data_IF_124202774101
#
_entry.id   IF_124202774101
#
_cell.length_a   1.000
_cell.length_b   1.000
_cell.length_c   1.000
_cell.angle_alpha   90.00
_cell.angle_beta   90.00
_cell.angle_gamma   90.00
#
_symmetry.space_group_name_H-M   'P 1'
#
loop_
_entity.id
_entity.type
_entity.pdbx_description
1 polymer ?
#
# COMPACT_ATOMS: atom_id res chain seq x y z
N UNK A 1 15.98 5.68 -20.48
CA UNK A 1 15.26 5.97 -19.35
C UNK A 1 14.50 4.31 -19.47
N UNK A 2 14.00 4.13 -18.36
CA UNK A 2 13.28 3.19 -18.26
C UNK A 2 11.47 3.33 -17.29
N UNK A 3 10.52 2.82 -17.96
CA UNK A 3 9.71 3.23 -16.91
C UNK A 3 8.63 2.13 -16.84
N UNK A 4 7.47 2.38 -15.87
CA UNK A 4 7.16 0.94 -14.81
C UNK A 4 6.33 1.38 -14.03
N UNK A 5 5.27 0.56 -13.74
CA UNK A 5 4.54 1.11 -12.25
C UNK A 5 5.51 0.19 -11.18
N UNK A 6 5.08 0.85 -9.90
CA UNK A 6 5.56 0.55 -8.86
C UNK A 6 4.92 0.55 -7.21
N UNK A 7 5.76 0.62 -6.49
CA UNK A 7 4.78 1.26 -5.06
C UNK A 7 4.93 -0.26 -4.21
N UNK A 8 5.51 -0.07 -2.97
CA UNK A 8 5.49 -1.41 -2.11
C UNK A 8 4.08 -2.42 -2.30
N UNK A 9 2.98 -1.77 -1.63
CA UNK A 9 2.02 -2.10 -1.50
C UNK A 9 1.03 -2.97 -3.01
N UNK A 10 0.73 -2.40 -3.99
CA UNK A 10 0.79 -2.16 -5.22
C UNK A 10 1.57 -3.80 -5.88
N UNK A 11 3.11 -3.45 -5.79
CA UNK A 11 3.66 -4.85 -5.62
C UNK A 11 2.77 -6.07 -5.02
N UNK A 12 3.05 -6.21 -4.00
CA UNK A 12 2.11 -6.98 -2.49
C UNK A 12 0.90 -7.23 -3.27
N UNK A 13 0.56 -6.58 -3.64
CA UNK A 13 -0.99 -7.13 -4.12
C UNK A 13 -0.80 -7.95 -5.46
N UNK A 14 -0.62 -7.46 -6.13
CA UNK A 14 -0.48 -7.98 -7.63
C UNK A 14 0.36 -9.26 -7.25
N UNK A 15 1.39 -9.43 -6.66
CA UNK A 15 2.59 -10.86 -6.02
C UNK A 15 1.24 -11.89 -5.50
N UNK A 16 0.51 -11.69 -4.71
CA UNK A 16 -0.15 -11.80 -4.05
C UNK A 16 -1.53 -13.15 -4.63
N UNK A 17 -1.91 -12.22 -5.63
CA UNK A 17 -2.86 -12.26 -6.70
C UNK A 17 -2.58 -13.65 -7.88
N UNK A 18 -1.50 -12.92 -8.64
CA UNK A 18 -0.66 -14.05 -9.24
C UNK A 18 -0.54 -15.18 -8.51
N UNK A 19 -0.28 -15.13 -7.50
CA UNK A 19 -0.05 -16.77 -6.40
C UNK A 19 -1.48 -17.22 -6.29
N UNK A 20 -2.53 -16.33 -6.48
CA UNK A 20 -4.04 -17.11 -6.74
C UNK A 20 -4.82 -16.69 -5.48
N UNK A 21 -4.30 -15.82 -5.02
CA UNK A 21 -5.17 -14.85 -3.68
C UNK A 21 -6.28 -13.93 -4.04
N UNK A 22 -7.31 -14.21 -3.40
CA UNK A 22 -8.00 -13.39 -3.42
C UNK A 22 -8.03 -11.63 -2.93
N UNK A 23 -7.39 -10.84 -3.39
CA UNK A 23 -6.35 -9.06 -3.26
C UNK A 23 -7.38 -8.59 -3.25
N UNK A 24 -7.83 -7.12 -2.42
CA UNK A 24 -8.26 -6.10 -2.26
C UNK A 24 -7.56 -5.00 -1.98
N UNK A 25 -6.94 -4.45 -2.10
CA UNK A 25 -5.88 -2.79 -2.29
C UNK A 25 -6.89 -1.79 -1.39
N UNK A 26 -6.36 -1.10 -0.72
CA UNK A 26 -6.72 0.69 -0.43
C UNK A 26 -5.03 1.15 -0.85
N UNK A 27 -5.31 2.31 -1.55
CA UNK A 27 -4.04 2.93 -2.09
C UNK A 27 -4.64 4.40 -2.24
N UNK A 28 -3.90 5.29 -2.45
CA UNK A 28 -4.24 6.85 -2.84
C UNK A 28 -3.58 6.67 -3.96
N UNK A 29 -4.25 7.17 -5.26
CA UNK A 29 -4.19 7.98 -6.35
C UNK A 29 -4.33 9.48 -6.88
N UNK A 30 -3.70 9.61 -7.62
CA UNK A 30 -4.14 11.35 -8.20
C UNK A 30 -5.08 11.17 -9.14
N UNK A 31 -6.11 12.24 -9.34
CA UNK A 31 -6.28 12.15 -10.53
C UNK A 31 -5.78 13.05 -11.72
N UNK A 32 -4.45 12.12 -11.99
CA UNK A 32 -3.44 11.77 -13.26
C UNK A 32 -3.58 10.58 -13.76
N UNK A 33 -2.83 10.36 -15.15
CA UNK A 33 -2.65 9.85 -15.87
C UNK A 33 -2.53 8.25 -15.27
N UNK A 34 -1.61 8.80 -14.21
CA UNK A 34 -0.46 7.77 -13.34
C UNK A 34 -1.49 6.60 -12.52
N UNK A 35 -1.90 7.50 -12.00
CA UNK A 35 -3.39 7.20 -11.29
C UNK A 35 -4.36 5.88 -12.21
N UNK A 36 -4.58 6.47 -12.94
CA UNK A 36 -5.50 5.70 -13.82
C UNK A 36 -4.73 4.29 -14.72
N UNK A 37 -3.79 4.80 -14.93
CA UNK A 37 -2.52 3.53 -15.45
C UNK A 37 -2.29 2.10 -14.18
N UNK A 38 -2.57 2.77 -12.85
CA UNK A 38 -1.95 1.56 -11.42
C UNK A 38 -3.62 1.48 -11.76
N UNK A 39 -4.79 1.44 -11.70
CA UNK A 39 -6.27 1.08 -11.13
C UNK A 39 -6.26 0.40 -12.78
N UNK A 40 -5.87 0.85 -13.82
CA UNK A 40 -6.04 -0.53 -15.38
C UNK A 40 -5.37 -1.32 -14.67
N UNK A 41 -3.89 -1.41 -14.46
CA UNK A 41 -3.04 -2.18 -14.03
C UNK A 41 -3.43 -3.09 -13.30
N UNK A 42 -3.92 -2.74 -11.80
CA UNK A 42 -4.52 -3.46 -10.28
C UNK A 42 -5.86 -4.56 -11.04
N UNK A 43 -6.92 -4.23 -11.76
CA UNK A 43 -7.72 -4.57 -12.63
C UNK A 43 -7.24 -5.89 -13.38
N UNK A 44 -6.36 -5.64 -14.32
CA UNK A 44 -5.51 -6.87 -15.28
C UNK A 44 -5.14 -7.95 -14.99
N UNK A 45 -4.41 -7.32 -13.04
CA UNK A 45 -3.74 -8.32 -12.17
C UNK A 45 -5.08 -9.02 -11.67
N UNK A 46 -6.20 -9.30 -11.43
CA UNK A 46 -7.11 -9.68 -10.66
C UNK A 46 -7.03 -8.94 -9.16
N UNK A 47 -6.42 -7.83 -8.80
CA UNK A 47 -6.71 -7.41 -7.93
C UNK A 47 -7.80 -6.30 -7.58
N UNK A 48 -8.75 -6.45 -6.50
CA UNK A 48 -10.30 -5.72 -6.11
C UNK A 48 -9.63 -4.40 -5.84
N UNK A 49 -9.44 -3.03 -6.74
CA UNK A 49 -8.97 -2.05 -6.23
C UNK A 49 -10.51 -0.96 -6.17
N UNK A 50 -11.32 -1.57 -5.34
CA UNK A 50 -12.84 -0.89 -5.39
C UNK A 50 -12.75 0.21 -4.28
N UNK A 51 -11.85 0.10 -3.47
CA UNK A 51 -10.95 0.80 -2.06
C UNK A 51 -10.08 1.76 -2.58
N UNK A 52 -9.88 1.84 -3.46
CA UNK A 52 -8.87 2.66 -3.66
C UNK A 52 -9.05 4.23 -4.30
N UNK A 53 -8.46 5.67 -3.45
CA UNK A 53 -8.93 6.75 -3.55
C UNK A 53 -8.16 7.06 -4.17
N UNK A 54 -8.67 8.08 -5.07
CA UNK A 54 -8.38 9.13 -6.52
C UNK A 54 -9.09 10.60 -5.49
N UNK A 55 -7.69 11.22 -5.50
CA UNK A 55 -7.21 12.24 -5.08
C UNK A 55 -7.23 13.94 -5.36
N UNK A 56 -8.23 14.35 -6.02
CA UNK A 56 -7.93 15.96 -6.79
C UNK A 56 -7.11 16.63 -5.89
N UNK A 57 -6.47 17.08 -6.66
CA UNK A 57 -5.26 18.48 -6.43
C UNK A 57 -3.75 17.61 -5.91
N UNK A 58 -4.07 16.29 -6.08
CA UNK A 58 -2.46 15.63 -5.77
C UNK A 58 -1.91 14.46 -6.51
N UNK A 59 -0.75 14.94 -7.27
CA UNK A 59 -0.32 13.55 -7.63
C UNK A 59 -0.32 12.22 -7.11
N UNK A 60 -0.10 11.24 -8.13
CA UNK A 60 0.17 10.17 -8.04
C UNK A 60 1.05 9.51 -7.17
N UNK A 61 1.42 8.91 -6.40
CA UNK A 61 2.96 8.30 -6.01
C UNK A 61 3.98 8.09 -7.10
N UNK A 62 5.13 9.12 -7.53
CA UNK A 62 6.39 8.67 -7.84
C UNK A 62 7.56 8.20 -7.09
N UNK A 63 8.57 7.11 -7.97
CA UNK A 63 9.67 6.98 -7.60
C UNK A 63 10.67 6.83 -8.41
N UNK A 64 11.87 7.54 -8.42
CA UNK A 64 13.21 7.99 -9.20
C UNK A 64 13.87 6.93 -8.84
N UNK A 65 14.22 5.86 -9.50
CA UNK A 65 15.42 4.99 -9.37
C UNK A 65 16.78 5.15 -10.08
N UNK A 66 17.85 5.43 -9.39
CA UNK A 66 18.63 6.01 -10.32
C UNK A 66 20.26 5.31 -10.05
N UNK A 67 20.69 4.58 -11.14
CA UNK A 67 21.28 2.98 -11.04
C UNK A 67 22.37 4.12 -11.33
N UNK A 68 23.99 3.66 -10.34
CA UNK A 68 25.24 4.07 -10.55
C UNK A 68 25.79 3.31 -11.22
N UNK A 69 27.32 3.41 -11.80
CA UNK A 69 28.24 2.59 -12.60
C UNK A 69 28.83 1.77 -12.35
N UNK A 70 27.96 1.31 -10.64
CA UNK A 70 28.67 0.38 -9.92
C UNK A 70 27.29 -0.69 -9.65
N UNK A 71 25.82 -0.77 -9.92
CA UNK A 71 24.82 -0.70 -10.25
C UNK A 71 24.33 -1.39 -8.71
N UNK A 72 24.41 0.13 -8.12
CA UNK A 72 23.56 0.00 -6.71
C UNK A 72 22.76 1.30 -7.01
N UNK A 73 21.89 0.73 -6.09
CA UNK A 73 20.42 1.74 -6.43
C UNK A 73 20.31 2.79 -5.54
N UNK A 74 19.67 4.19 -6.02
CA UNK A 74 19.27 5.03 -5.12
C UNK A 74 17.73 5.22 -5.76
N UNK A 75 16.53 5.39 -4.50
CA UNK A 75 15.06 5.44 -4.97
C UNK A 75 14.93 7.00 -4.09
N UNK A 76 14.72 7.76 -4.96
CA UNK A 76 13.71 9.41 -4.36
C UNK A 76 12.46 8.89 -4.17
N UNK A 77 11.21 9.12 -3.62
CA UNK A 77 10.38 8.74 -4.00
C UNK A 77 9.41 10.26 -3.11
N UNK A 78 8.83 10.39 -3.93
CA UNK A 78 7.42 11.62 -3.50
C UNK A 78 6.52 10.74 -3.38
N UNK A 79 5.73 10.25 -2.01
CA UNK A 79 4.49 9.50 -1.44
C UNK A 79 2.93 10.22 -2.20
N UNK A 80 3.11 11.46 -2.75
CA UNK A 80 1.73 11.51 -3.59
C UNK A 80 0.51 11.20 -2.42
N UNK A 81 -0.78 11.08 -3.19
CA UNK A 81 -2.10 10.88 -2.75
C UNK A 81 -1.68 9.73 -1.53
N UNK A 82 -0.42 8.58 -1.76
CA UNK A 82 -0.56 7.90 -0.51
C UNK A 82 -0.34 8.30 0.74
N UNK A 83 0.42 9.53 0.83
CA UNK A 83 0.01 10.24 1.88
C UNK A 83 -0.65 10.57 2.57
N UNK A 84 -2.18 10.75 2.02
CA UNK A 84 -2.73 11.20 2.54
C UNK A 84 -3.62 10.63 2.42
N UNK A 85 -4.09 9.46 2.47
CA UNK A 85 -4.41 8.27 3.19
C UNK A 85 -4.79 8.21 4.95
N UNK A 86 -5.77 8.29 5.63
CA UNK A 86 -6.12 9.07 6.62
C UNK A 86 -6.73 7.39 7.41
N UNK A 87 -6.87 7.21 8.74
CA UNK A 87 -7.47 6.17 9.57
C UNK A 87 -8.94 5.79 9.43
N UNK A 88 -9.87 7.11 8.77
CA UNK A 88 -11.25 6.93 8.31
C UNK A 88 -10.88 6.43 7.11
N UNK A 89 -9.82 6.54 5.48
CA UNK A 89 -10.24 5.65 4.53
C UNK A 89 -9.97 3.90 5.43
N UNK A 90 -9.09 4.12 5.97
CA UNK A 90 -8.72 2.24 7.13
C UNK A 90 -10.00 1.95 7.07
N UNK A 91 -11.00 2.84 8.27
CA UNK A 91 -12.12 2.03 8.75
C UNK A 91 -13.30 1.95 8.16
N UNK A 92 -13.30 3.07 6.54
CA UNK A 92 -14.30 2.83 5.89
C UNK A 92 -13.65 1.35 5.04
N UNK A 93 -13.08 0.90 4.60
CA UNK A 93 -12.22 -0.31 4.04
C UNK A 93 -12.46 -1.12 4.65
N UNK A 94 -12.36 -1.48 6.17
CA UNK A 94 -12.19 -2.85 6.88
C UNK A 94 -13.43 -2.84 7.36
N UNK A 95 -14.43 -2.09 7.01
CA UNK A 95 -16.17 -2.35 6.57
C UNK A 95 -16.22 -3.73 5.85
N UNK A 96 -15.44 -4.26 4.59
CA UNK A 96 -15.31 -5.02 4.18
C UNK A 96 -14.74 -6.38 4.37
N UNK A 97 -13.77 -6.16 5.63
CA UNK A 97 -13.05 -7.11 5.66
C UNK A 97 -13.62 -8.37 6.37
N UNK A 98 -13.50 -10.17 5.95
CA UNK A 98 -13.83 -10.79 6.58
C UNK A 98 -12.64 -11.85 7.52
N UNK A 99 -12.86 -12.43 8.61
CA UNK A 99 -12.18 -13.27 9.18
C UNK A 99 -12.51 -14.87 8.91
N UNK A 100 -11.85 -15.88 8.51
CA UNK A 100 -10.45 -15.55 9.06
C UNK A 100 -9.95 -15.17 7.70
N UNK A 101 -8.38 -13.94 7.27
CA UNK A 101 -7.95 -13.63 6.40
C UNK A 101 -6.77 -12.75 6.43
N UNK A 102 -6.21 -12.27 5.69
CA UNK A 102 -4.64 -11.62 5.90
C UNK A 102 -4.96 -10.09 5.76
N UNK A 103 -4.21 -9.26 6.76
CA UNK A 103 -3.88 -8.16 6.30
C UNK A 103 -2.52 -7.77 6.70
N UNK A 104 -1.73 -7.36 4.75
CA UNK A 104 -0.75 -7.23 5.06
C UNK A 104 -0.34 -5.57 4.67
N UNK A 105 0.18 -5.00 5.02
CA UNK A 105 0.92 -3.39 5.51
C UNK A 105 2.14 -3.13 5.22
N UNK A 106 2.48 -1.71 4.72
CA UNK A 106 4.07 -1.52 4.15
C UNK A 106 3.73 0.10 4.86
N UNK A 107 5.30 0.59 4.39
CA UNK A 107 5.46 2.46 5.42
C UNK A 107 5.36 3.36 4.26
N UNK A 108 4.74 2.98 2.92
CA UNK A 108 4.71 3.93 1.95
C UNK A 108 3.42 4.64 1.90
N UNK A 109 2.96 4.39 3.18
CA UNK A 109 2.03 5.21 3.98
C UNK A 109 2.04 5.74 5.17
N UNK A 110 1.09 6.84 5.51
CA UNK A 110 1.36 7.51 6.67
C UNK A 110 1.61 6.27 7.84
N UNK A 111 3.24 6.17 9.00
CA UNK A 111 2.50 5.16 10.04
C UNK A 111 1.12 4.99 10.72
N UNK A 112 0.68 6.21 11.02
CA UNK A 112 -0.66 6.37 11.81
C UNK A 112 -1.44 5.69 11.36
N UNK A 113 -1.69 5.68 9.57
CA UNK A 113 -2.71 4.86 9.14
C UNK A 113 -1.85 3.46 8.55
N UNK A 114 -0.87 3.03 8.62
CA UNK A 114 -0.23 1.14 8.92
C UNK A 114 -1.12 0.86 10.01
N UNK A 115 -0.99 2.07 11.34
CA UNK A 115 -1.15 1.04 12.87
C UNK A 115 -2.59 1.09 12.61
N UNK A 116 -3.55 2.02 12.82
CA UNK A 116 -4.85 2.28 12.39
C UNK A 116 -5.07 0.46 11.96
N UNK A 117 -4.63 0.45 10.70
CA UNK A 117 -4.90 -0.95 9.97
C UNK A 117 -4.27 -2.10 10.85
N UNK A 118 -3.24 -2.59 11.48
CA UNK A 118 -2.84 -3.28 11.95
C UNK A 118 -3.68 -3.20 13.29
N UNK A 119 -4.08 -2.35 14.21
CA UNK A 119 -4.78 -2.25 14.98
C UNK A 119 -6.35 -2.89 15.20
N UNK A 120 -7.11 -2.74 13.34
CA UNK A 120 -8.27 -2.77 13.41
C UNK A 120 -8.35 -4.23 12.88
N UNK A 121 -7.15 -4.77 12.54
CA UNK A 121 -6.84 -6.26 11.53
C UNK A 121 -7.00 -6.90 12.89
N UNK A 122 -6.00 -6.76 13.56
CA UNK A 122 -5.86 -7.86 14.98
C UNK A 122 -7.01 -7.56 16.13
N UNK A 123 -8.01 -6.79 16.04
CA UNK A 123 -8.90 -6.66 16.52
C UNK A 123 -10.63 -7.84 16.01
N UNK A 124 -10.03 -7.73 14.54
CA UNK A 124 -11.28 -8.70 13.82
C UNK A 124 -11.00 -9.80 13.72
N UNK A 125 -9.73 -10.63 14.16
CA UNK A 125 -9.17 -11.56 14.13
C UNK A 125 -8.49 -12.00 12.58
N UNK A 126 -7.95 -10.94 11.92
CA UNK A 126 -6.94 -11.41 10.75
C UNK A 126 -5.79 -11.65 11.25
N UNK A 127 -4.89 -12.31 10.17
CA UNK A 127 -3.74 -12.03 10.46
C UNK A 127 -2.95 -11.30 10.27
N UNK A 128 -2.21 -9.94 10.85
CA UNK A 128 -0.99 -9.18 10.61
C UNK A 128 -0.06 -8.90 10.30
N UNK A 129 -0.06 -8.53 8.96
CA UNK A 129 1.72 -8.39 8.69
C UNK A 129 2.20 -6.77 8.31
N UNK A 130 3.24 -6.60 8.47
CA UNK A 130 3.94 -5.72 8.40
C UNK A 130 5.05 -6.19 7.92
N UNK A 131 5.17 -5.75 6.64
CA UNK A 131 6.90 -5.41 6.06
C UNK A 131 7.01 -4.02 6.47
N UNK A 132 8.15 -3.79 7.46
CA UNK A 132 8.54 -2.45 7.75
C UNK A 132 9.41 -1.30 7.04
N UNK A 133 8.89 -1.14 5.47
CA UNK A 133 9.80 -0.87 4.65
C UNK A 133 9.03 0.41 3.76
N UNK A 134 9.50 1.51 3.73
CA UNK A 134 11.41 2.19 4.08
C UNK A 134 11.55 1.89 5.27
N UNK A 135 12.75 2.05 5.96
CA UNK A 135 13.11 1.86 6.76
C UNK A 135 11.93 2.88 7.79
N UNK A 136 11.57 3.02 8.92
CA UNK A 136 11.37 4.79 9.79
C UNK A 136 11.04 3.89 11.10
N UNK A 137 11.50 4.77 12.05
CA UNK A 137 10.93 4.83 13.29
C UNK A 137 9.89 4.38 13.50
N UNK A 138 9.32 3.40 14.29
CA UNK A 138 8.07 2.81 14.67
C UNK A 138 7.57 3.38 16.03
N UNK A 139 6.75 3.39 16.83
CA UNK A 139 6.48 3.60 18.27
C UNK A 139 6.46 2.22 18.88
N UNK A 140 6.68 1.46 19.23
CA UNK A 140 7.08 -0.15 20.05
C UNK A 140 5.32 -0.68 20.16
N UNK A 141 4.33 -0.10 19.90
CA UNK A 141 3.20 -0.57 20.89
C UNK A 141 2.37 -0.58 19.71
N UNK A 142 3.27 -0.48 17.92
CA UNK A 142 2.49 -1.26 16.75
C UNK A 142 2.49 -2.60 17.21
N UNK A 143 3.84 -3.13 17.30
CA UNK A 143 4.35 -4.33 17.18
C UNK A 143 3.42 -5.04 18.19
N UNK A 144 2.53 -4.82 18.96
CA UNK A 144 1.39 -5.68 19.82
C UNK A 144 0.25 -5.78 18.83
N UNK A 145 0.02 -5.03 17.48
CA UNK A 145 -1.20 -5.46 16.42
C UNK A 145 -0.16 -6.79 14.96
N UNK A 146 1.05 -6.31 15.52
CA UNK A 146 1.81 -7.67 14.60
C UNK A 146 2.14 -8.95 14.68
N UNK A 147 1.43 -9.76 13.98
CA UNK A 147 1.78 -11.23 13.62
C UNK A 147 3.21 -11.87 13.04
N UNK A 148 3.15 -10.68 12.17
CA UNK A 148 4.28 -11.06 10.92
C UNK A 148 5.18 -10.07 10.69
#
# INVERSE_FOLDING_TARGET
FAFGNGGKGSNQAIGAARLGARCKLLAGVGADKFGDEAVQLWRAEGVDCSAVRQMVGTPTMAGIIILDAAGENRIITDPGANARLTGTDVETFAATWTSPGILLTQLEIPVETAARALAIGKARGLTTILNPAPGRALPKEILADVDI
#
